data_IF_818916531556
#
_entry.id   IF_818916531556
#
_cell.length_a   1.000
_cell.length_b   1.000
_cell.length_c   1.000
_cell.angle_alpha   90.00
_cell.angle_beta   90.00
_cell.angle_gamma   90.00
#
_symmetry.space_group_name_H-M   'P 1'
#
loop_
_entity.id
_entity.type
_entity.pdbx_description
1 polymer ?
#
# COMPACT_ATOMS: atom_id res chain seq x y z
N UNK A 1 -13.18 -47.61 -16.66
CA UNK A 1 -11.49 -47.56 -17.05
C UNK A 1 -10.65 -46.06 -17.09
N UNK A 2 -11.79 -45.17 -17.36
CA UNK A 2 -11.23 -43.90 -17.72
C UNK A 2 -10.54 -43.36 -16.04
N UNK A 3 -11.27 -43.16 -14.87
CA UNK A 3 -11.03 -42.83 -13.42
C UNK A 3 -9.89 -43.33 -13.44
N UNK A 4 -8.73 -44.90 -13.49
CA UNK A 4 -8.01 -44.94 -13.08
C UNK A 4 -6.53 -44.39 -14.31
N UNK A 5 -6.78 -43.81 -14.91
CA UNK A 5 -5.90 -43.37 -16.22
C UNK A 5 -6.07 -41.55 -15.57
N UNK A 6 -7.33 -40.95 -15.39
CA UNK A 6 -7.17 -39.86 -15.12
C UNK A 6 -5.87 -39.67 -13.46
N UNK A 7 -6.32 -40.51 -12.73
CA UNK A 7 -5.86 -40.35 -11.23
C UNK A 7 -4.22 -40.88 -11.51
N UNK A 8 -3.81 -41.94 -12.39
CA UNK A 8 -2.66 -41.87 -12.70
C UNK A 8 -2.03 -40.67 -13.26
N UNK A 9 -2.35 -40.07 -13.83
CA UNK A 9 -2.05 -38.65 -14.77
C UNK A 9 -1.67 -37.64 -13.89
N UNK A 10 -2.86 -37.35 -12.80
CA UNK A 10 -2.95 -36.49 -11.92
C UNK A 10 -1.70 -36.26 -11.07
N UNK A 11 -1.41 -38.10 -10.80
CA UNK A 11 -0.33 -38.25 -9.89
C UNK A 11 1.11 -38.10 -10.77
N UNK A 12 1.17 -38.04 -11.71
CA UNK A 12 2.65 -37.97 -12.38
C UNK A 12 2.69 -36.65 -12.81
N UNK A 13 1.57 -36.10 -12.99
CA UNK A 13 1.74 -34.14 -13.33
C UNK A 13 2.19 -33.67 -11.69
N UNK A 14 1.80 -34.35 -10.52
CA UNK A 14 1.87 -33.79 -9.23
C UNK A 14 3.22 -33.96 -9.44
N UNK A 15 4.30 -34.92 -9.54
CA UNK A 15 5.45 -35.85 -9.29
C UNK A 15 6.59 -34.74 -10.13
N UNK A 16 5.67 -34.22 -11.54
CA UNK A 16 6.73 -33.37 -12.52
C UNK A 16 6.92 -32.51 -11.78
N UNK A 17 5.67 -31.28 -10.85
CA UNK A 17 5.63 -30.53 -10.96
C UNK A 17 6.82 -30.19 -9.69
N UNK A 18 6.91 -31.10 -8.35
CA UNK A 18 7.59 -31.05 -7.83
C UNK A 18 8.94 -31.62 -7.74
N UNK A 19 9.49 -31.95 -8.82
CA UNK A 19 11.27 -32.20 -9.53
C UNK A 19 11.00 -30.86 -10.14
N UNK A 20 10.86 -30.46 -11.05
CA UNK A 20 10.82 -28.84 -11.43
C UNK A 20 10.57 -28.17 -10.63
N UNK A 21 10.34 -27.75 -9.62
CA UNK A 21 10.58 -27.56 -8.18
C UNK A 21 12.16 -27.59 -7.36
N UNK A 22 12.04 -28.78 -7.07
CA UNK A 22 13.51 -28.64 -6.76
C UNK A 22 14.19 -28.18 -7.63
N UNK A 23 14.23 -28.25 -8.97
CA UNK A 23 15.08 -28.43 -10.00
C UNK A 23 15.69 -26.82 -9.61
N UNK A 24 14.77 -26.02 -9.68
CA UNK A 24 15.23 -24.51 -9.45
C UNK A 24 15.85 -23.89 -8.02
N UNK A 25 15.65 -24.63 -6.73
CA UNK A 25 16.14 -24.39 -5.37
C UNK A 25 15.35 -25.77 -4.62
N UNK A 26 16.61 -26.23 -3.56
CA UNK A 26 16.58 -27.22 -2.74
C UNK A 26 15.90 -26.71 -1.28
N UNK A 27 14.64 -26.47 -1.26
CA UNK A 27 13.73 -26.25 -0.57
C UNK A 27 13.58 -27.08 0.83
N UNK A 28 14.46 -26.81 1.99
CA UNK A 28 14.54 -27.61 3.07
C UNK A 28 13.50 -27.22 4.08
N UNK A 29 12.32 -27.73 4.68
CA UNK A 29 11.37 -28.06 5.19
C UNK A 29 11.61 -27.72 7.05
N UNK A 30 12.68 -27.34 7.28
CA UNK A 30 13.10 -27.58 8.41
C UNK A 30 12.23 -26.57 9.19
N UNK A 31 11.71 -25.95 10.66
CA UNK A 31 11.71 -25.24 11.12
C UNK A 31 11.71 -23.91 11.03
N UNK A 32 12.88 -23.42 11.06
CA UNK A 32 13.97 -21.90 10.76
C UNK A 32 13.51 -21.90 9.36
N UNK A 33 13.48 -20.81 8.82
CA UNK A 33 13.45 -20.26 7.31
C UNK A 33 14.17 -20.43 6.75
N UNK A 34 14.10 -20.93 5.18
CA UNK A 34 15.46 -21.22 4.20
C UNK A 34 16.18 -20.12 4.32
N UNK A 35 17.43 -20.23 3.92
CA UNK A 35 18.47 -19.24 3.80
C UNK A 35 19.66 -19.48 2.61
N UNK A 36 19.09 -18.34 1.59
CA UNK A 36 19.76 -17.91 0.38
C UNK A 36 20.82 -17.44 0.54
N UNK A 37 22.21 -17.82 0.01
CA UNK A 37 23.52 -17.06 -0.36
C UNK A 37 23.55 -17.16 -2.00
N UNK A 38 23.66 -15.22 -2.60
CA UNK A 38 24.10 -15.03 -3.72
C UNK A 38 23.02 -15.36 -4.70
N UNK A 39 22.12 -15.78 -4.03
CA UNK A 39 20.60 -16.30 -5.13
C UNK A 39 19.48 -15.46 -4.19
N UNK A 40 18.39 -15.29 -5.12
CA UNK A 40 17.20 -15.16 -4.26
C UNK A 40 16.30 -15.86 -3.57
N UNK A 41 15.65 -15.56 -2.20
CA UNK A 41 15.37 -16.47 -1.32
C UNK A 41 14.34 -17.56 -2.31
N UNK A 42 13.73 -18.39 -1.51
CA UNK A 42 12.81 -19.55 -2.59
C UNK A 42 11.42 -18.56 -2.43
N UNK A 43 10.83 -18.34 -3.31
CA UNK A 43 9.17 -17.86 -3.50
C UNK A 43 8.27 -17.99 -2.08
N UNK A 44 8.04 -16.93 -1.52
CA UNK A 44 6.67 -17.52 -0.21
C UNK A 44 5.82 -18.04 -0.79
N UNK A 45 5.09 -18.36 0.34
CA UNK A 45 4.03 -19.08 0.21
C UNK A 45 2.87 -19.01 -0.52
N UNK A 46 2.55 -19.58 -1.50
CA UNK A 46 1.38 -19.04 -2.56
C UNK A 46 0.24 -18.09 -1.95
N UNK A 47 -0.36 -18.37 -0.57
CA UNK A 47 -1.05 -18.17 0.74
C UNK A 47 -0.53 -16.36 0.90
N UNK A 48 0.73 -16.11 1.08
CA UNK A 48 1.36 -15.02 1.29
C UNK A 48 1.07 -14.37 0.43
N UNK A 49 1.99 -14.80 -0.91
CA UNK A 49 1.49 -13.99 -1.95
C UNK A 49 0.11 -13.16 -2.14
N UNK A 50 -0.71 -14.28 -2.41
CA UNK A 50 -2.32 -14.01 -2.23
C UNK A 50 -2.58 -12.71 -1.75
N UNK A 51 -2.25 -13.62 0.06
CA UNK A 51 -2.69 -11.84 1.16
C UNK A 51 -1.93 -10.82 0.67
N UNK A 52 -0.46 -10.67 0.06
CA UNK A 52 -0.08 -9.53 0.15
C UNK A 52 -0.70 -9.15 -0.98
N UNK A 53 -1.09 -9.08 -2.04
CA UNK A 53 -1.51 -8.50 -3.49
C UNK A 53 -2.96 -8.48 -2.99
N UNK A 54 -3.78 -9.04 -1.95
CA UNK A 54 -5.29 -8.60 -1.34
C UNK A 54 -5.14 -7.32 -0.40
N UNK A 55 -3.99 -7.28 0.63
CA UNK A 55 -3.87 -6.50 1.51
C UNK A 55 -3.28 -5.52 0.82
N UNK A 56 -2.57 -5.46 -0.18
CA UNK A 56 -2.01 -3.79 -0.82
C UNK A 56 -3.38 -3.42 -1.81
N UNK A 57 -4.10 -4.36 -2.13
CA UNK A 57 -5.46 -3.85 -2.92
C UNK A 57 -6.63 -3.07 -2.56
N UNK A 58 -6.35 -3.64 -1.17
CA UNK A 58 -7.39 -2.81 -0.17
C UNK A 58 -6.96 -1.53 0.64
N UNK A 59 -5.77 -1.52 0.18
CA UNK A 59 -5.00 -0.27 0.70
C UNK A 59 -4.95 0.46 -0.16
N UNK A 60 -4.57 0.67 -1.34
CA UNK A 60 -5.00 1.33 -2.54
C UNK A 60 -6.47 1.90 -2.80
N UNK A 61 -7.47 1.12 -2.61
CA UNK A 61 -8.82 1.26 -2.22
C UNK A 61 -9.73 2.12 -1.28
N UNK A 62 -9.03 1.72 -0.46
CA UNK A 62 -9.39 3.03 0.69
C UNK A 62 -8.46 4.24 1.10
N UNK A 63 -7.46 4.15 0.15
CA UNK A 63 -6.49 5.93 -0.28
C UNK A 63 -8.09 5.72 -1.64
N UNK A 64 -7.90 5.91 -2.32
CA UNK A 64 -8.85 6.19 -3.45
C UNK A 64 -10.44 6.28 -3.11
N UNK A 65 -10.81 5.60 -2.39
CA UNK A 65 -12.14 5.90 -1.81
C UNK A 65 -12.36 6.88 -1.12
N UNK A 66 -11.13 7.16 0.02
CA UNK A 66 -11.14 8.59 0.57
C UNK A 66 -10.76 9.97 -0.24
N UNK A 67 -10.06 9.77 -1.26
CA UNK A 67 -9.71 11.04 -1.90
C UNK A 67 -11.12 11.09 -2.53
N UNK A 68 -12.33 10.47 -3.35
CA UNK A 68 -13.60 10.61 -3.75
C UNK A 68 -14.37 10.61 -2.84
N UNK A 69 -14.77 10.54 -1.70
CA UNK A 69 -15.51 10.88 -0.98
C UNK A 69 -15.49 11.88 0.21
N UNK A 70 -14.08 12.22 0.09
CA UNK A 70 -13.54 13.19 1.36
C UNK A 70 -12.59 13.70 0.88
N UNK A 71 -12.66 14.65 -0.23
CA UNK A 71 -11.12 15.33 -0.81
C UNK A 71 -10.97 16.48 0.13
N UNK A 72 -11.63 16.79 1.18
CA UNK A 72 -11.74 18.07 1.98
C UNK A 72 -10.19 17.85 2.98
N UNK A 73 -9.52 16.74 3.13
CA UNK A 73 -8.30 16.53 4.26
C UNK A 73 -7.19 16.51 2.83
N UNK A 74 -7.44 16.97 1.93
CA UNK A 74 -6.07 16.92 0.73
C UNK A 74 -6.33 18.32 0.29
N UNK A 75 -7.04 18.77 0.29
CA UNK A 75 -7.37 20.66 -0.17
C UNK A 75 -7.28 21.14 0.72
N UNK A 76 -7.70 21.02 1.57
CA UNK A 76 -8.35 22.00 2.80
C UNK A 76 -9.81 22.04 3.18
N UNK A 77 -9.87 21.89 4.31
CA UNK A 77 -11.50 21.84 4.53
C UNK A 77 -12.32 23.57 4.72
N UNK A 78 -11.34 24.60 5.26
CA UNK A 78 -11.47 25.74 4.82
C UNK A 78 -10.84 26.70 3.51
N UNK A 79 -11.79 27.70 3.27
CA UNK A 79 -11.17 28.84 2.14
C UNK A 79 -9.78 29.41 2.85
N UNK A 80 -8.88 29.76 2.31
CA UNK A 80 -7.81 30.42 2.45
C UNK A 80 -8.15 31.86 2.24
N UNK A 81 -7.70 32.73 3.70
CA UNK A 81 -8.06 33.93 3.44
C UNK A 81 -7.30 34.43 3.55
N UNK A 82 -6.87 35.92 2.34
CA UNK A 82 -6.34 36.48 2.06
C UNK A 82 -5.64 37.35 3.24
N UNK A 83 -4.82 37.37 3.91
CA UNK A 83 -4.34 38.75 4.86
C UNK A 83 -4.36 40.24 4.39
N UNK A 84 -4.23 40.66 3.43
CA UNK A 84 -3.95 41.79 2.50
C UNK A 84 -5.50 42.33 2.35
N UNK A 85 -6.41 41.54 2.22
CA UNK A 85 -7.61 41.83 2.07
C UNK A 85 -8.29 42.30 3.28
N UNK A 86 -7.87 42.17 5.11
CA UNK A 86 -8.06 42.90 5.88
C UNK A 86 -8.10 44.21 5.99
N UNK A 87 -9.03 45.13 6.31
CA UNK A 87 -9.16 46.70 6.09
C UNK A 87 -8.19 46.90 6.97
N UNK A 88 -7.46 48.17 7.27
CA UNK A 88 -6.55 49.02 8.77
C UNK A 88 -7.89 48.96 9.97
N UNK A 89 -8.74 49.52 9.87
CA UNK A 89 -10.21 49.52 10.65
C UNK A 89 -10.04 48.33 11.28
N UNK A 90 -10.59 47.00 10.72
CA UNK A 90 -10.61 45.89 11.69
C UNK A 90 -9.15 45.17 12.09
N UNK A 91 -7.81 45.75 11.55
CA UNK A 91 -6.33 45.60 11.91
C UNK A 91 -6.24 46.35 13.25
N UNK A 92 -7.19 47.45 13.31
CA UNK A 92 -7.17 48.25 14.32
C UNK A 92 -5.72 49.39 14.03
N UNK A 93 -5.11 49.14 13.40
CA UNK A 93 -4.33 50.18 12.46
C UNK A 93 -4.74 51.44 12.49
N UNK A 94 -3.95 52.53 13.33
CA UNK A 94 -4.49 53.91 13.07
C UNK A 94 -4.08 54.59 12.03
N UNK A 95 -4.48 55.59 11.48
CA UNK A 95 -3.65 55.88 9.96
C UNK A 95 -2.81 57.04 10.52
N UNK A 96 -1.57 57.08 10.09
CA UNK A 96 -0.47 58.27 10.23
C UNK A 96 -0.52 59.18 11.23
N UNK A 97 -1.62 59.99 10.23
CA UNK A 97 -2.56 61.37 10.48
C UNK A 97 -2.55 61.58 11.81
N UNK A 98 -3.23 60.36 12.33
CA UNK A 98 -3.94 60.66 14.29
C UNK A 98 -2.58 60.74 15.01
N UNK A 99 -1.50 60.47 14.54
CA UNK A 99 -0.18 61.11 15.46
C UNK A 99 -0.22 59.50 16.51
N UNK A 100 0.76 59.45 17.27
CA UNK A 100 1.27 58.59 18.15
C UNK A 100 -0.08 57.76 19.52
N UNK A 101 -0.49 56.67 18.96
CA UNK A 101 -1.41 56.12 20.05
C UNK A 101 -0.84 56.66 21.85
N UNK A 102 -1.54 57.07 22.24
CA UNK A 102 -0.80 57.65 23.63
C UNK A 102 0.22 57.27 24.42
N UNK A 103 0.93 57.29 24.96
CA UNK A 103 2.20 57.10 25.78
C UNK A 103 1.80 56.62 27.12
#
# INVERSE_FOLDING_TARGET
MLARTLVSRAILLRTAKTTADHAKQLKRNAGHGVWSYRVPPPMPSKRALAISQVLGGICWWWILYHIATEPEHIYGEWPYIDPSTWTDEELGIPPDSAGPLKQ
#
